data_IF_288049645313
#
_entry.id   IF_288049645313
#
_cell.length_a   1.000
_cell.length_b   1.000
_cell.length_c   1.000
_cell.angle_alpha   90.00
_cell.angle_beta   90.00
_cell.angle_gamma   90.00
#
_symmetry.space_group_name_H-M   'P 1'
#
loop_
_entity.id
_entity.type
_entity.pdbx_description
1 polymer ?
#
# COMPACT_ATOMS: atom_id res chain seq x y z
N UNK A 1 29.97 -41.91 -9.40
CA UNK A 1 29.27 -42.54 -10.86
C UNK A 1 27.99 -41.72 -11.18
N UNK A 2 27.93 -41.30 -12.80
CA UNK A 2 26.68 -40.80 -12.82
C UNK A 2 25.57 -41.34 -13.28
N UNK A 3 24.86 -41.30 -12.81
CA UNK A 3 23.02 -41.56 -13.15
C UNK A 3 22.54 -41.53 -13.92
N UNK A 4 22.72 -42.02 -15.23
CA UNK A 4 22.11 -41.43 -16.43
C UNK A 4 20.76 -42.59 -16.88
N UNK A 5 19.61 -42.15 -16.47
CA UNK A 5 18.18 -42.54 -16.81
C UNK A 5 17.80 -43.14 -15.86
N UNK A 6 17.61 -42.83 -14.37
CA UNK A 6 17.00 -42.71 -13.52
C UNK A 6 15.51 -42.39 -13.65
N UNK A 7 14.59 -43.90 -13.82
CA UNK A 7 13.06 -43.63 -13.32
C UNK A 7 12.44 -43.70 -12.35
N UNK A 8 12.30 -42.97 -11.17
CA UNK A 8 11.48 -43.22 -10.11
C UNK A 8 10.00 -43.18 -10.15
N UNK A 9 9.36 -44.22 -9.39
CA UNK A 9 7.95 -43.77 -9.79
C UNK A 9 7.83 -43.43 -8.29
N UNK A 10 7.89 -43.33 -7.62
CA UNK A 10 7.87 -42.43 -6.28
C UNK A 10 8.65 -41.14 -5.75
N UNK A 11 8.20 -39.96 -5.16
CA UNK A 11 8.69 -39.10 -4.65
C UNK A 11 10.58 -39.91 -3.91
N UNK A 12 11.86 -39.28 -4.17
CA UNK A 12 12.98 -39.53 -3.83
C UNK A 12 13.29 -38.49 -2.44
N UNK A 13 13.91 -39.31 -1.52
CA UNK A 13 14.27 -38.91 -0.65
C UNK A 13 15.87 -38.49 -0.68
N UNK A 14 16.55 -37.52 -0.55
CA UNK A 14 17.97 -37.59 -0.61
C UNK A 14 18.56 -36.44 0.23
N UNK A 15 18.90 -37.23 1.40
CA UNK A 15 19.39 -36.53 2.67
C UNK A 15 18.46 -35.59 3.76
N UNK A 16 17.22 -36.55 3.50
CA UNK A 16 16.06 -35.60 4.30
C UNK A 16 15.54 -34.40 3.09
N UNK A 17 15.98 -34.11 1.79
CA UNK A 17 15.44 -33.42 0.85
C UNK A 17 14.42 -34.64 0.07
N UNK A 18 12.82 -33.97 0.25
CA UNK A 18 12.01 -34.28 -1.05
C UNK A 18 12.15 -34.31 -2.55
N UNK A 19 12.77 -35.50 -2.90
CA UNK A 19 12.09 -34.54 -4.41
C UNK A 19 11.17 -35.23 -5.53
N UNK A 20 9.88 -34.56 -5.90
CA UNK A 20 9.14 -35.09 -6.71
C UNK A 20 7.83 -34.76 -7.04
N UNK A 21 6.60 -35.43 -6.06
CA UNK A 21 5.06 -34.35 -6.72
C UNK A 21 4.60 -34.29 -5.04
N UNK A 22 5.03 -34.85 -4.01
CA UNK A 22 4.69 -34.68 -2.99
C UNK A 22 3.33 -35.75 -2.38
N UNK A 23 2.99 -35.78 -0.93
CA UNK A 23 2.11 -36.57 -0.43
C UNK A 23 1.31 -36.76 -1.66
N UNK A 24 0.85 -38.19 -1.95
CA UNK A 24 -0.31 -38.94 -2.76
C UNK A 24 0.38 -39.04 -4.21
N UNK A 25 1.54 -38.56 -4.59
CA UNK A 25 2.03 -37.80 -6.12
C UNK A 25 0.90 -37.73 -7.44
N UNK A 26 0.46 -36.63 -6.50
CA UNK A 26 -0.45 -35.92 -7.38
C UNK A 26 -0.04 -35.25 -8.64
N UNK A 27 -0.66 -35.89 -9.82
CA UNK A 27 -0.51 -35.21 -11.08
C UNK A 27 0.09 -33.70 -10.92
N UNK A 28 1.14 -33.04 -12.16
CA UNK A 28 1.13 -31.52 -11.98
C UNK A 28 2.15 -30.63 -10.91
N UNK A 29 2.20 -31.37 -9.62
CA UNK A 29 2.60 -31.10 -8.21
C UNK A 29 4.68 -30.99 -8.68
N UNK A 30 5.58 -30.19 -8.04
CA UNK A 30 6.39 -30.10 -8.25
C UNK A 30 6.86 -29.82 -6.75
N UNK A 31 7.75 -30.82 -6.18
CA UNK A 31 8.21 -30.55 -4.91
C UNK A 31 9.97 -30.87 -4.74
N UNK A 32 10.72 -30.00 -3.86
CA UNK A 32 12.21 -29.56 -3.49
C UNK A 32 11.99 -29.00 -2.21
N UNK A 33 12.17 -30.22 -1.03
CA UNK A 33 12.55 -29.67 0.13
C UNK A 33 12.19 -30.71 1.16
N UNK A 34 12.60 -30.50 2.15
CA UNK A 34 12.29 -31.32 3.84
C UNK A 34 10.64 -30.88 4.26
N UNK A 35 9.88 -31.78 4.10
CA UNK A 35 8.08 -31.52 4.64
C UNK A 35 7.30 -30.75 3.84
N UNK A 36 7.89 -30.22 2.41
CA UNK A 36 7.71 -29.42 0.92
C UNK A 36 6.08 -30.61 0.45
N UNK A 37 5.33 -29.83 0.69
CA UNK A 37 3.41 -30.64 -0.13
C UNK A 37 3.81 -32.17 0.97
N UNK A 38 3.54 -32.21 1.94
CA UNK A 38 3.59 -32.89 3.19
C UNK A 38 2.05 -33.82 3.35
N UNK A 39 1.29 -32.80 3.45
CA UNK A 39 -0.94 -33.43 3.80
C UNK A 39 -0.85 -34.45 3.02
N UNK A 40 -2.10 -34.62 3.31
CA UNK A 40 -2.55 -35.66 2.10
C UNK A 40 -3.13 -34.80 1.10
N UNK A 41 -2.40 -34.85 -0.17
CA UNK A 41 -2.43 -33.73 -0.93
C UNK A 41 -3.30 -34.41 -1.91
N UNK A 42 -4.48 -33.66 -2.64
CA UNK A 42 -5.58 -33.92 -3.92
C UNK A 42 -5.26 -32.52 -5.03
N UNK A 43 -4.47 -31.83 -4.29
CA UNK A 43 -5.03 -30.47 -5.01
C UNK A 43 -3.80 -30.42 -6.31
N UNK A 44 -3.73 -30.48 -7.72
CA UNK A 44 -2.55 -30.36 -8.66
C UNK A 44 -1.72 -29.21 -8.72
N UNK A 45 -1.19 -29.46 -9.80
CA UNK A 45 -0.25 -27.88 -10.38
C UNK A 45 0.23 -26.99 -9.38
N UNK A 46 0.20 -27.84 -8.18
CA UNK A 46 1.39 -26.96 -7.34
C UNK A 46 2.86 -26.92 -7.35
N UNK A 47 3.37 -26.25 -7.14
CA UNK A 47 5.11 -26.16 -7.04
C UNK A 47 5.55 -25.44 -5.53
N UNK A 48 6.30 -26.31 -5.18
CA UNK A 48 6.43 -26.44 -3.34
C UNK A 48 8.12 -26.85 -3.57
N UNK A 49 8.72 -25.52 -3.31
CA UNK A 49 10.37 -25.65 -3.22
C UNK A 49 10.83 -24.84 -2.14
N UNK A 50 11.26 -25.22 -1.09
CA UNK A 50 12.24 -24.83 0.56
C UNK A 50 11.62 -25.87 1.09
N UNK A 51 11.88 -25.76 2.63
CA UNK A 51 11.84 -26.60 3.48
C UNK A 51 10.20 -25.71 4.39
N UNK A 52 9.34 -27.14 4.55
CA UNK A 52 8.07 -27.09 4.59
C UNK A 52 7.47 -25.84 4.06
N UNK A 53 7.48 -25.89 2.29
CA UNK A 53 6.64 -24.80 1.49
C UNK A 53 5.32 -26.21 1.19
N UNK A 54 4.06 -25.25 1.14
CA UNK A 54 2.66 -25.62 1.41
C UNK A 54 2.31 -27.19 1.85
N UNK A 55 3.13 -26.83 3.41
CA UNK A 55 3.01 -28.58 4.10
C UNK A 55 1.74 -28.67 4.45
N UNK A 56 0.96 -27.73 4.53
CA UNK A 56 -0.67 -28.13 5.47
C UNK A 56 -1.09 -28.44 3.96
N UNK A 57 -0.90 -28.21 3.07
CA UNK A 57 -2.20 -27.88 1.32
C UNK A 57 -2.50 -29.48 1.27
N UNK A 58 -4.11 -29.26 1.11
CA UNK A 58 -4.88 -30.50 1.14
C UNK A 58 -5.59 -30.67 -0.63
N UNK A 59 -6.47 -30.05 -0.46
CA UNK A 59 -7.26 -29.40 -2.11
C UNK A 59 -6.74 -28.08 -2.86
N UNK A 60 -5.96 -27.30 -2.26
CA UNK A 60 -5.37 -26.56 -3.46
C UNK A 60 -4.91 -26.62 -4.26
N UNK A 61 -4.94 -26.10 -5.17
CA UNK A 61 -4.65 -26.64 -6.43
C UNK A 61 -3.51 -24.90 -7.59
N UNK A 62 -2.77 -25.01 -8.57
CA UNK A 62 -2.40 -23.82 -9.04
C UNK A 62 -1.39 -23.07 -8.35
N UNK A 63 -1.13 -23.17 -7.29
CA UNK A 63 -0.01 -22.50 -6.17
C UNK A 63 1.61 -22.62 -5.91
N UNK A 64 2.53 -21.56 -6.35
CA UNK A 64 3.59 -21.64 -6.17
C UNK A 64 4.24 -20.96 -5.04
N UNK A 65 4.90 -21.77 -4.53
CA UNK A 65 5.43 -21.46 -3.06
C UNK A 65 7.04 -21.85 -2.92
N UNK A 66 7.86 -20.75 -3.17
CA UNK A 66 9.61 -20.54 -2.96
C UNK A 66 9.62 -19.89 -1.82
N UNK A 67 10.44 -21.37 -0.87
CA UNK A 67 10.82 -20.20 0.19
C UNK A 67 10.85 -21.43 1.51
N UNK A 68 11.63 -21.65 2.64
CA UNK A 68 11.45 -22.01 3.84
C UNK A 68 10.12 -21.34 4.22
N UNK A 69 9.23 -22.29 4.26
CA UNK A 69 7.98 -21.98 4.97
C UNK A 69 6.83 -20.78 4.28
N UNK A 70 7.03 -20.66 3.22
CA UNK A 70 6.21 -20.22 2.38
C UNK A 70 4.60 -20.76 2.12
N UNK A 71 3.84 -20.25 2.44
CA UNK A 71 2.05 -21.12 2.14
C UNK A 71 1.92 -22.16 3.48
N UNK A 72 2.35 -22.07 4.06
CA UNK A 72 2.64 -23.21 4.92
C UNK A 72 1.52 -23.66 5.72
N UNK A 73 0.76 -22.85 5.99
CA UNK A 73 -0.34 -23.02 6.51
C UNK A 73 -1.95 -23.27 5.52
N UNK A 74 -1.78 -23.34 4.06
CA UNK A 74 -2.09 -23.14 3.01
C UNK A 74 -2.91 -24.97 3.28
N UNK A 75 -4.31 -24.85 3.05
CA UNK A 75 -5.52 -26.01 2.94
C UNK A 75 -5.83 -26.06 1.81
N UNK A 76 -6.97 -24.76 1.39
CA UNK A 76 -7.71 -24.93 0.38
C UNK A 76 -7.29 -23.61 -0.84
N UNK A 77 -6.94 -22.76 -0.70
CA UNK A 77 -6.18 -21.80 -1.13
C UNK A 77 -5.83 -22.13 -2.27
N UNK A 78 -6.22 -21.19 -3.60
CA UNK A 78 -5.54 -22.00 -4.95
C UNK A 78 -4.83 -20.31 -5.94
N UNK A 79 -4.39 -20.32 -6.94
CA UNK A 79 -3.92 -19.39 -7.75
C UNK A 79 -3.42 -18.69 -7.09
N UNK A 80 -1.79 -19.02 -6.25
CA UNK A 80 -1.05 -17.90 -5.24
C UNK A 80 0.11 -18.33 -5.31
N UNK A 81 0.87 -16.99 -5.63
CA UNK A 81 2.04 -17.19 -5.91
C UNK A 81 2.95 -16.61 -4.72
N UNK A 82 3.94 -17.16 -3.74
CA UNK A 82 4.77 -16.85 -2.68
C UNK A 82 6.12 -17.31 -2.96
N UNK A 83 6.38 -16.27 -3.17
CA UNK A 83 8.27 -16.22 -2.99
C UNK A 83 9.20 -15.52 -2.53
N UNK A 84 9.84 -16.23 -0.98
CA UNK A 84 10.55 -16.13 -0.33
C UNK A 84 10.57 -16.66 1.51
N UNK A 85 11.00 -16.26 2.07
CA UNK A 85 11.09 -17.11 3.09
C UNK A 85 9.67 -15.81 4.42
N UNK A 86 8.54 -17.09 4.76
CA UNK A 86 7.31 -16.72 5.23
C UNK A 86 6.55 -15.92 4.18
N UNK A 87 6.67 -15.91 3.13
CA UNK A 87 5.69 -15.10 2.06
C UNK A 87 4.64 -16.29 2.26
N UNK A 88 3.22 -15.34 2.26
CA UNK A 88 2.08 -15.69 2.55
C UNK A 88 1.83 -17.34 3.74
N UNK A 89 2.41 -17.32 4.83
CA UNK A 89 2.76 -17.81 5.52
C UNK A 89 1.50 -18.89 6.15
N UNK A 90 0.65 -17.75 6.34
CA UNK A 90 -0.70 -18.19 7.43
C UNK A 90 -1.85 -18.06 6.69
N UNK A 91 -1.93 -18.15 5.37
CA UNK A 91 -2.81 -18.05 4.68
C UNK A 91 -3.61 -20.08 4.69
N UNK A 92 -4.99 -19.71 4.69
CA UNK A 92 -5.65 -20.91 4.60
C UNK A 92 -6.25 -21.23 3.54
N UNK A 93 -7.59 -19.85 3.26
CA UNK A 93 -8.34 -20.55 2.13
C UNK A 93 -8.02 -19.01 1.07
N UNK A 94 -7.30 -18.04 1.47
CA UNK A 94 -7.31 -16.82 0.45
C UNK A 94 -6.53 -17.52 -0.99
N UNK A 95 -7.09 -16.45 -2.03
CA UNK A 95 -6.85 -16.65 -3.40
C UNK A 95 -6.40 -16.03 -4.21
N UNK A 96 -5.97 -16.00 -5.58
CA UNK A 96 -4.99 -15.36 -5.99
C UNK A 96 -4.31 -14.20 -5.65
N UNK A 97 -3.48 -14.65 -4.64
CA UNK A 97 -2.50 -13.77 -3.64
C UNK A 97 -1.01 -14.06 -4.29
N UNK A 98 -0.45 -12.47 -4.72
CA UNK A 98 0.94 -12.64 -4.72
C UNK A 98 1.91 -12.05 -3.37
N UNK A 99 2.63 -12.45 -3.39
CA UNK A 99 3.72 -12.28 -2.29
C UNK A 99 4.89 -12.53 -2.56
N UNK A 100 5.85 -11.25 -3.07
CA UNK A 100 7.11 -11.74 -3.74
C UNK A 100 7.90 -10.86 -1.90
N UNK A 101 8.82 -11.83 -1.72
CA UNK A 101 9.65 -11.26 -0.79
C UNK A 101 9.39 -11.82 0.69
N UNK A 102 10.36 -11.31 1.70
CA UNK A 102 10.46 -12.01 3.21
C UNK A 102 9.39 -11.72 3.38
N UNK A 103 8.22 -12.58 4.54
CA UNK A 103 7.52 -12.23 5.19
C UNK A 103 6.25 -11.41 4.55
N UNK A 104 6.33 -10.57 3.31
CA UNK A 104 5.20 -10.32 2.20
C UNK A 104 4.09 -10.78 2.60
N UNK A 105 2.73 -10.34 2.76
CA UNK A 105 1.25 -10.82 2.77
C UNK A 105 1.49 -12.29 4.40
N UNK A 106 2.46 -11.95 5.04
CA UNK A 106 2.44 -13.49 6.37
C UNK A 106 1.25 -13.63 6.76
N UNK A 107 0.63 -12.81 7.87
CA UNK A 107 -0.65 -13.07 8.42
C UNK A 107 -1.89 -13.16 7.58
N UNK A 108 -1.99 -13.49 5.89
CA UNK A 108 -3.08 -13.21 5.29
C UNK A 108 -3.66 -14.88 6.04
N UNK A 109 -4.69 -14.85 5.90
CA UNK A 109 -5.63 -15.90 5.87
C UNK A 109 -6.58 -16.44 5.19
N UNK A 110 -7.70 -15.28 5.19
CA UNK A 110 -8.60 -15.60 4.02
C UNK A 110 -8.90 -15.09 3.05
N UNK A 111 -7.90 -13.80 3.00
CA UNK A 111 -8.42 -12.50 1.78
C UNK A 111 -7.30 -13.33 0.76
N UNK A 112 -8.83 -12.56 -0.38
CA UNK A 112 -8.01 -12.64 -1.84
C UNK A 112 -7.69 -11.06 -2.35
N UNK A 113 -7.04 -11.89 -3.96
CA UNK A 113 -6.30 -11.10 -4.71
C UNK A 113 -5.37 -9.54 -4.26
N UNK A 114 -4.88 -10.12 -3.54
CA UNK A 114 -3.46 -8.90 -2.82
C UNK A 114 -2.40 -9.16 -3.64
N UNK A 115 -1.77 -8.31 -3.94
CA UNK A 115 -0.58 -8.32 -4.54
C UNK A 115 0.73 -7.79 -3.61
N UNK A 116 1.41 -8.27 -2.93
CA UNK A 116 2.31 -7.77 -2.00
C UNK A 116 3.93 -8.08 -2.26
N UNK A 117 5.17 -6.77 -3.02
CA UNK A 117 6.61 -7.28 -3.19
C UNK A 117 7.27 -6.16 -2.62
N UNK A 118 7.49 -6.95 -1.95
CA UNK A 118 8.85 -6.26 -1.10
C UNK A 118 8.90 -6.22 0.48
N UNK A 119 9.83 -6.67 1.38
CA UNK A 119 9.94 -7.11 2.59
C UNK A 119 9.22 -6.79 3.10
N UNK A 120 7.96 -7.21 3.65
CA UNK A 120 6.80 -7.18 4.87
C UNK A 120 5.88 -6.48 4.15
N UNK A 121 6.16 -6.23 2.60
CA UNK A 121 4.68 -5.68 2.11
C UNK A 121 3.52 -6.48 2.25
N UNK A 122 2.27 -5.91 2.91
CA UNK A 122 1.54 -5.95 3.61
C UNK A 122 0.85 -7.31 4.78
N UNK A 123 2.27 -7.44 5.45
CA UNK A 123 2.60 -8.45 6.74
C UNK A 123 1.47 -8.53 7.54
N UNK A 124 1.22 -7.72 7.78
CA UNK A 124 -0.03 -8.21 8.87
C UNK A 124 -1.68 -8.04 8.46
N UNK A 125 -1.90 -8.38 7.28
CA UNK A 125 -2.85 -8.53 6.26
C UNK A 125 -3.62 -9.58 6.78
N UNK A 126 -4.66 -9.66 7.17
CA UNK A 126 -6.06 -11.01 7.71
C UNK A 126 -6.87 -11.27 6.95
N UNK A 127 -7.54 -10.31 6.30
CA UNK A 127 -8.64 -10.48 5.99
C UNK A 127 -9.34 -9.05 4.94
N UNK A 128 -8.10 -8.44 4.96
CA UNK A 128 -8.03 -7.09 3.73
C UNK A 128 -8.17 -7.70 2.08
N UNK A 129 -9.27 -7.22 0.93
CA UNK A 129 -8.77 -8.33 0.20
C UNK A 129 -8.57 -6.79 -1.07
N UNK A 130 -8.02 -7.34 -2.37
CA UNK A 130 -7.63 -6.20 -3.41
C UNK A 130 -7.08 -5.22 -3.18
N UNK A 131 -5.64 -5.51 -2.27
CA UNK A 131 -4.91 -4.48 -2.02
C UNK A 131 -3.76 -4.85 -2.98
N UNK A 132 -3.10 -3.66 -3.41
CA UNK A 132 -1.56 -3.24 -4.12
C UNK A 132 -0.89 -2.82 -3.08
N UNK A 133 0.63 -3.66 -2.89
CA UNK A 133 1.56 -3.06 -1.82
C UNK A 133 2.64 -3.12 -2.56
N UNK A 134 3.62 -2.77 -2.94
CA UNK A 134 4.95 -2.82 -4.04
C UNK A 134 5.98 -1.85 -3.51
N UNK A 135 7.16 -2.53 -2.56
CA UNK A 135 7.77 -1.93 -1.81
C UNK A 135 7.85 -2.36 -0.35
N UNK A 136 9.52 -2.24 -0.07
CA UNK A 136 9.24 -2.81 1.77
C UNK A 136 8.36 -1.64 2.64
N UNK A 137 7.78 -2.22 3.31
CA UNK A 137 6.97 -2.15 4.64
C UNK A 137 5.73 -1.39 3.97
N UNK A 138 5.78 -1.36 2.95
CA UNK A 138 4.55 -1.01 1.94
C UNK A 138 2.84 -1.48 2.83
N UNK A 139 1.96 -0.54 3.29
CA UNK A 139 0.56 -1.75 3.87
C UNK A 139 1.29 -2.24 4.70
N UNK A 140 2.26 -2.46 6.05
CA UNK A 140 3.08 -2.94 6.81
C UNK A 140 1.83 -3.41 8.01
N UNK A 141 0.70 -2.50 8.36
CA UNK A 141 0.02 -2.47 9.35
C UNK A 141 -1.47 -2.54 8.78
N UNK A 142 -1.68 -2.97 7.67
CA UNK A 142 -3.10 -3.37 7.29
C UNK A 142 -3.36 -4.71 7.92
N UNK A 143 -4.60 -4.39 8.26
CA UNK A 143 -5.82 -5.64 8.63
C UNK A 143 -6.75 -6.32 8.15
N UNK A 144 -7.34 -5.35 8.15
CA UNK A 144 -8.82 -5.36 7.50
C UNK A 144 -8.90 -4.75 6.24
N UNK A 145 -8.25 -3.79 5.92
CA UNK A 145 -9.15 -2.65 4.85
C UNK A 145 -8.74 -3.08 3.51
N UNK A 146 -9.05 -2.90 3.07
CA UNK A 146 -9.66 -3.49 1.29
C UNK A 146 -8.86 -2.01 0.07
N UNK A 147 -8.95 -2.42 -1.18
CA UNK A 147 -8.90 -1.29 -2.04
C UNK A 147 -8.17 -0.72 -2.26
N UNK A 148 -6.16 -0.64 -0.90
CA UNK A 148 -5.73 -0.09 -1.21
C UNK A 148 -4.77 0.00 -2.27
N UNK A 149 -3.73 1.16 -2.82
CA UNK A 149 -2.47 0.77 -3.34
C UNK A 149 -1.54 1.25 -3.16
N UNK A 150 -0.51 1.04 -2.65
CA UNK A 150 0.70 1.77 -1.97
C UNK A 150 1.92 1.21 -2.74
N UNK A 151 2.67 2.12 -3.55
CA UNK A 151 3.83 1.66 -4.30
C UNK A 151 4.97 2.85 -3.70
N UNK A 152 5.85 2.09 -3.10
CA UNK A 152 6.93 2.82 -2.96
C UNK A 152 7.21 2.73 -1.10
N UNK A 153 8.77 3.11 -0.88
CA UNK A 153 9.02 1.99 0.68
C UNK A 153 8.22 3.07 1.80
N UNK A 154 7.73 2.16 2.52
CA UNK A 154 6.69 2.71 3.72
C UNK A 154 5.89 3.88 2.86
N UNK A 155 5.09 3.23 2.31
CA UNK A 155 3.48 4.14 1.43
C UNK A 155 2.65 3.43 2.37
N UNK A 156 1.98 4.51 3.07
CA UNK A 156 0.51 3.65 3.79
C UNK A 156 1.08 2.77 4.64
N UNK A 157 2.41 2.76 5.76
CA UNK A 157 2.71 1.76 6.31
C UNK A 157 1.81 1.48 7.56
N UNK A 158 1.20 2.88 8.02
CA UNK A 158 0.78 2.83 9.84
C UNK A 158 -1.25 2.43 9.51
N UNK A 159 -1.36 2.28 8.02
CA UNK A 159 -2.74 1.79 7.73
C UNK A 159 -3.26 0.60 8.70
N UNK A 160 -4.09 0.31 8.99
CA UNK A 160 -4.88 -0.66 9.75
C UNK A 160 -6.12 -0.90 9.13
N UNK A 161 -7.11 0.27 8.95
CA UNK A 161 -8.66 -0.45 8.54
C UNK A 161 -8.88 0.75 7.58
N UNK A 162 -8.23 2.07 6.93
CA UNK A 162 -8.70 2.50 6.09
C UNK A 162 -8.58 2.08 4.79
N UNK A 163 -9.95 2.25 4.09
CA UNK A 163 -10.06 1.62 2.50
C UNK A 163 -9.60 2.41 1.56
N UNK A 164 -9.54 1.86 0.41
CA UNK A 164 -9.82 3.18 -1.28
C UNK A 164 -8.57 3.83 -0.85
N UNK A 165 -7.74 3.59 -0.67
CA UNK A 165 -6.50 4.79 -0.67
C UNK A 165 -5.13 4.92 -1.86
N UNK A 166 -5.24 5.57 -2.00
CA UNK A 166 -3.96 5.33 -3.42
C UNK A 166 -2.67 6.14 -2.81
N UNK A 167 -1.62 5.58 -2.43
CA UNK A 167 -0.18 5.80 -1.77
C UNK A 167 0.35 5.71 -3.17
N UNK A 168 1.58 6.71 -3.86
CA UNK A 168 2.65 6.27 -4.94
C UNK A 168 3.76 6.96 -4.77
N UNK A 169 4.66 6.87 -3.92
CA UNK A 169 5.85 7.52 -3.23
C UNK A 169 6.86 7.09 -1.83
N UNK A 170 8.08 7.19 -1.82
CA UNK A 170 8.68 7.48 -0.53
C UNK A 170 7.39 7.95 0.77
N UNK A 171 7.12 7.05 1.78
CA UNK A 171 6.40 7.89 2.67
C UNK A 171 5.09 8.44 2.74
N UNK A 172 4.69 8.48 1.19
CA UNK A 172 2.97 9.06 1.20
C UNK A 172 1.86 7.94 2.21
N UNK A 173 1.28 8.95 2.72
CA UNK A 173 -0.08 8.45 3.77
C UNK A 173 0.63 7.54 4.78
N UNK A 174 1.81 8.11 4.90
CA UNK A 174 2.39 7.27 6.15
C UNK A 174 2.25 6.99 7.75
N UNK A 175 1.62 8.07 7.98
CA UNK A 175 0.61 7.79 9.03
C UNK A 175 -0.86 7.72 9.45
N UNK A 176 -1.20 7.32 7.66
CA UNK A 176 -2.98 6.80 7.89
C UNK A 176 -3.29 5.97 8.45
N UNK A 177 -4.05 5.98 9.67
CA UNK A 177 -4.89 4.63 10.16
C UNK A 177 -5.93 4.09 9.78
N UNK A 178 -6.90 4.84 9.99
CA UNK A 178 -8.21 5.13 9.47
C UNK A 178 -8.91 5.45 8.33
N UNK A 179 -8.27 6.60 7.76
CA UNK A 179 -8.60 7.56 6.94
C UNK A 179 -8.70 6.73 5.49
N UNK A 180 -9.80 6.89 4.63
CA UNK A 180 -10.31 6.68 3.90
C UNK A 180 -10.42 7.43 2.03
N UNK A 181 -10.58 7.19 0.62
CA UNK A 181 -10.86 7.69 -0.42
C UNK A 181 -9.40 8.74 -0.61
N UNK A 182 -7.95 8.43 0.47
CA UNK A 182 -7.27 9.51 0.08
C UNK A 182 -6.47 9.18 -1.37
N UNK A 183 -6.12 10.27 -1.86
CA UNK A 183 -4.97 9.92 -3.31
C UNK A 183 -3.94 10.93 -2.84
N UNK A 184 -2.53 10.19 -2.44
CA UNK A 184 -1.26 10.84 -2.49
C UNK A 184 -0.20 10.33 -3.32
N UNK A 185 0.06 11.32 -4.06
CA UNK A 185 1.18 10.82 -5.73
C UNK A 185 2.85 11.79 -4.84
N UNK A 186 3.25 11.30 -5.13
CA UNK A 186 4.18 12.21 -4.63
C UNK A 186 5.35 11.97 -3.12
N UNK A 187 6.50 11.66 -3.09
CA UNK A 187 7.55 11.88 -2.06
C UNK A 187 7.08 12.94 -0.41
N UNK A 188 6.69 12.08 0.56
CA UNK A 188 5.59 12.67 1.85
C UNK A 188 4.78 13.27 1.73
N UNK A 189 3.84 13.15 0.44
CA UNK A 189 2.43 13.42 -0.34
C UNK A 189 1.94 13.00 1.51
N UNK A 190 0.44 13.97 2.12
CA UNK A 190 0.00 13.70 2.71
C UNK A 190 0.68 12.23 4.07
N UNK A 191 2.03 13.11 4.41
CA UNK A 191 2.36 11.92 5.28
C UNK A 191 1.91 11.79 6.64
N UNK A 192 1.67 12.81 7.21
CA UNK A 192 0.79 13.50 8.72
C UNK A 192 -0.57 12.89 8.47
N UNK A 193 -1.01 12.73 7.75
CA UNK A 193 -2.60 12.24 7.67
C UNK A 193 -2.80 11.24 8.61
N UNK A 194 -4.05 11.33 9.44
CA UNK A 194 -4.07 10.09 10.62
C UNK A 194 -6.16 9.72 9.90
N UNK A 195 -6.35 10.41 9.92
CA UNK A 195 -7.91 10.36 10.01
C UNK A 195 -8.64 11.48 8.91
N UNK A 196 -8.07 12.09 8.36
CA UNK A 196 -8.49 12.96 7.64
C UNK A 196 -9.21 11.73 5.90
N UNK A 197 -10.30 12.59 5.85
CA UNK A 197 -10.51 11.13 4.26
C UNK A 197 -11.17 12.32 3.53
N UNK A 198 -10.84 11.46 1.57
CA UNK A 198 -11.44 12.62 1.03
C UNK A 198 -10.24 13.14 0.51
N UNK A 199 -9.23 13.47 0.36
CA UNK A 199 -7.96 14.25 0.55
C UNK A 199 -7.38 14.06 -1.14
N UNK A 200 -6.72 14.88 -2.21
CA UNK A 200 -5.87 14.86 -3.30
C UNK A 200 -4.84 15.46 -2.82
N UNK A 201 -3.22 14.70 -2.42
CA UNK A 201 -2.40 15.40 -2.63
C UNK A 201 -1.47 14.75 -3.81
N UNK A 202 -1.20 15.92 -4.60
CA UNK A 202 -0.20 15.15 -5.79
C UNK A 202 0.78 15.86 -5.81
N UNK A 203 2.13 15.60 -5.52
CA UNK A 203 3.31 16.95 -5.24
C UNK A 203 3.68 16.26 -4.22
N UNK A 204 5.38 16.13 -4.37
CA UNK A 204 6.27 16.31 -3.25
C UNK A 204 6.02 17.12 -1.90
N UNK A 205 5.73 16.57 -0.95
CA UNK A 205 5.40 17.24 0.38
C UNK A 205 3.98 18.17 -0.13
N UNK A 206 3.07 17.81 -0.84
CA UNK A 206 1.71 18.35 -0.91
C UNK A 206 0.91 17.81 0.19
N UNK A 207 0.21 18.68 1.16
CA UNK A 207 -0.57 18.06 2.42
C UNK A 207 0.19 17.41 2.93
N UNK A 208 1.44 17.90 3.43
CA UNK A 208 2.40 17.00 4.24
C UNK A 208 1.78 16.95 5.94
N UNK A 209 1.54 17.92 6.47
CA UNK A 209 1.23 18.56 8.04
C UNK A 209 -0.15 18.12 8.00
N UNK A 210 -1.31 17.30 7.37
CA UNK A 210 -2.43 17.26 7.45
C UNK A 210 -2.82 16.25 8.45
N UNK A 211 -3.10 16.20 9.52
CA UNK A 211 -3.68 15.42 10.31
C UNK A 211 -4.69 14.85 10.28
N UNK A 212 -6.06 15.61 10.21
CA UNK A 212 -7.43 15.57 10.15
C UNK A 212 -8.47 16.05 9.00
N UNK A 213 -7.73 16.92 8.57
CA UNK A 213 -8.58 17.72 7.79
C UNK A 213 -8.77 16.97 6.60
N UNK A 214 -10.15 17.06 6.11
CA UNK A 214 -11.18 16.33 4.91
C UNK A 214 -10.85 17.40 3.91
N UNK A 215 -11.08 17.02 2.58
CA UNK A 215 -11.77 17.15 1.97
C UNK A 215 -11.28 18.38 0.60
N UNK A 216 -9.98 17.81 1.17
CA UNK A 216 -8.97 19.08 0.77
C UNK A 216 -8.39 18.60 -0.75
N UNK A 217 -8.05 19.62 -1.57
CA UNK A 217 -7.81 19.45 -2.89
C UNK A 217 -5.77 19.95 -3.26
N UNK A 218 -4.80 19.51 -2.97
CA UNK A 218 -3.20 19.41 -2.91
C UNK A 218 -2.48 19.16 -4.15
N UNK A 219 -2.75 20.28 -5.49
CA UNK A 219 -1.60 19.47 -6.52
C UNK A 219 -0.49 20.41 -6.83
N UNK A 220 1.04 20.35 -6.74
CA UNK A 220 1.47 20.82 -6.79
C UNK A 220 3.24 20.57 -5.50
N UNK A 221 3.97 20.94 -6.20
CA UNK A 221 4.85 20.81 -5.05
C UNK A 221 4.75 21.58 -3.43
N UNK A 222 4.78 21.42 -2.43
CA UNK A 222 4.34 21.59 -1.08
C UNK A 222 3.06 22.58 -1.24
N UNK A 223 1.83 22.82 -1.62
CA UNK A 223 0.64 22.49 -2.02
C UNK A 223 0.36 22.45 0.16
N UNK A 224 -0.87 23.15 0.15
CA UNK A 224 -1.21 23.04 1.68
C UNK A 224 -0.50 22.33 2.66
N UNK A 225 0.78 22.62 2.31
CA UNK A 225 2.03 21.94 3.18
C UNK A 225 1.80 22.12 4.89
N UNK A 226 1.68 23.08 5.17
CA UNK A 226 1.27 23.30 6.77
C UNK A 226 -0.23 22.92 6.78
N UNK A 227 -1.23 22.78 6.50
CA UNK A 227 -2.70 22.66 6.70
C UNK A 227 -2.57 21.58 8.00
N UNK A 228 -3.45 21.34 8.89
CA UNK A 228 -3.27 20.45 9.79
C UNK A 228 -5.02 19.94 10.13
N UNK A 229 -5.66 20.84 10.21
CA UNK A 229 -6.98 20.30 10.43
C UNK A 229 -8.27 21.33 9.36
N UNK A 230 -7.65 21.96 8.67
CA UNK A 230 -8.46 22.62 7.59
C UNK A 230 -9.27 21.88 6.36
N UNK A 231 -10.58 22.15 5.94
CA UNK A 231 -11.04 21.09 5.68
C UNK A 231 -11.56 22.21 4.17
N UNK A 232 -11.62 21.01 3.53
CA UNK A 232 -11.97 21.76 1.70
C UNK A 232 -11.57 22.92 1.44
N UNK A 233 -10.06 22.57 1.34
CA UNK A 233 -9.33 24.16 0.54
C UNK A 233 -9.07 23.08 -0.67
N UNK A 234 -9.35 23.79 -1.73
CA UNK A 234 -8.41 23.37 -3.24
C UNK A 234 -6.84 24.37 -3.42
N UNK A 235 -5.94 24.05 -3.22
CA UNK A 235 -4.53 24.51 -3.93
C UNK A 235 -4.18 23.59 -4.88
N UNK A 236 -4.01 24.61 -5.96
CA UNK A 236 -3.17 24.05 -7.30
C UNK A 236 -1.89 24.96 -7.81
N UNK A 237 -0.80 24.60 -7.95
CA UNK A 237 0.46 25.18 -7.85
C UNK A 237 1.18 25.09 -6.69
N UNK A 238 2.56 25.55 -7.23
CA UNK A 238 3.67 25.46 -5.94
C UNK A 238 3.52 26.48 -5.15
N UNK A 239 3.48 25.86 -3.59
CA UNK A 239 3.08 26.53 -2.87
C UNK A 239 1.82 26.89 -2.75
N UNK A 240 1.44 26.91 -3.20
CA UNK A 240 -0.33 27.33 -3.46
C UNK A 240 -1.11 27.24 -1.49
N UNK A 241 -1.35 28.15 -1.08
CA UNK A 241 -1.83 27.47 0.35
C UNK A 241 -1.17 27.23 1.10
N UNK A 242 0.15 27.29 0.73
CA UNK A 242 1.31 26.53 1.93
C UNK A 242 1.86 27.03 2.83
N UNK A 243 1.48 28.13 3.80
CA UNK A 243 0.99 28.52 5.05
C UNK A 243 -0.30 28.12 5.48
N UNK A 244 -0.73 27.79 5.07
CA UNK A 244 -2.47 27.78 5.55
C UNK A 244 -2.42 26.78 6.33
N UNK A 245 -2.67 27.04 7.70
CA UNK A 245 -2.98 25.88 8.76
C UNK A 245 -4.16 25.30 9.03
N UNK A 246 -5.18 26.08 9.88
CA UNK A 246 -6.55 26.03 9.99
C UNK A 246 -8.01 26.59 9.04
N UNK A 247 -7.45 27.59 8.04
CA UNK A 247 -8.16 28.64 7.11
C UNK A 247 -9.09 27.53 6.26
N UNK A 248 -10.14 27.37 6.30
CA UNK A 248 -10.94 26.35 5.67
C UNK A 248 -11.99 26.74 4.32
N UNK A 249 -12.07 26.20 3.14
CA UNK A 249 -12.81 26.93 2.10
C UNK A 249 -12.64 27.54 1.15
N UNK A 250 -10.80 27.58 1.00
CA UNK A 250 -10.32 28.52 0.69
C UNK A 250 -9.88 27.96 -0.78
N UNK A 251 -9.88 28.90 -2.31
CA UNK A 251 -9.43 28.26 -3.32
C UNK A 251 -8.21 28.94 -3.84
N UNK A 252 -7.00 29.06 -3.88
CA UNK A 252 -5.54 28.89 -4.28
C UNK A 252 -5.39 28.12 -5.57
N UNK A 253 -5.04 28.81 -7.27
CA UNK A 253 -5.13 28.52 -7.95
C UNK A 253 -3.46 29.40 -8.61
N UNK A 254 -2.43 28.77 -8.69
CA UNK A 254 -1.12 29.34 -8.81
C UNK A 254 0.10 29.27 -8.15
N UNK A 255 0.86 29.21 -9.18
CA UNK A 255 1.98 29.82 -7.85
C UNK A 255 2.08 30.07 -7.05
N UNK A 256 2.39 30.17 -5.56
CA UNK A 256 2.41 31.14 -4.43
C UNK A 256 1.42 31.71 -4.25
N UNK A 257 -0.18 31.73 -4.82
CA UNK A 257 -1.20 32.22 -4.62
C UNK A 257 -2.02 31.40 -2.73
N UNK A 258 -2.38 32.98 -2.55
CA UNK A 258 -2.50 32.82 -1.10
C UNK A 258 -1.56 32.04 -0.30
N UNK A 259 -0.23 31.97 -0.47
CA UNK A 259 0.95 31.64 0.42
C UNK A 259 1.02 31.73 1.84
N UNK A 260 0.55 32.89 1.97
CA UNK A 260 0.69 33.14 3.57
C UNK A 260 -0.30 33.35 4.56
N UNK A 261 -1.34 32.84 3.79
CA UNK A 261 -2.41 32.63 4.28
C UNK A 261 -2.35 31.57 5.72
N UNK A 262 -2.94 31.91 6.83
CA UNK A 262 -2.76 30.77 8.10
C UNK A 262 -4.15 30.32 8.48
N UNK A 263 -5.30 31.33 8.84
CA UNK A 263 -6.32 31.20 9.37
C UNK A 263 -7.33 31.66 8.64
N UNK A 264 -7.00 32.26 7.12
CA UNK A 264 -8.11 33.07 7.02
C UNK A 264 -9.06 31.62 6.17
N UNK A 265 -10.17 31.98 6.10
CA UNK A 265 -11.18 31.26 5.36
C UNK A 265 -12.01 32.17 4.40
N UNK A 266 -12.59 31.08 3.44
CA UNK A 266 -13.43 31.59 2.32
C UNK A 266 -13.03 32.15 1.52
N UNK A 267 -11.76 32.24 1.08
CA UNK A 267 -11.01 33.43 0.10
C UNK A 267 -10.36 32.41 -1.21
N UNK A 268 -10.59 33.25 -2.42
CA UNK A 268 -10.42 32.53 -3.70
C UNK A 268 -9.19 33.73 -4.36
N UNK A 269 -8.38 33.37 -4.54
CA UNK A 269 -6.94 33.42 -5.03
C UNK A 269 -6.63 32.64 -6.43
N UNK A 270 -6.72 33.36 -7.63
CA UNK A 270 -6.05 32.96 -9.05
C UNK A 270 -5.43 33.68 -9.84
N UNK A 271 -3.98 33.39 -10.21
CA UNK A 271 -3.16 33.82 -10.58
C UNK A 271 -2.01 33.37 -9.47
N UNK A 272 -0.51 33.87 -10.24
CA UNK A 272 0.77 33.45 -9.26
C UNK A 272 0.60 35.22 -8.74
N UNK A 273 1.13 34.86 -7.08
CA UNK A 273 1.34 35.86 -6.52
C UNK A 273 -0.36 36.28 -6.25
N UNK A 274 -1.06 35.92 -6.27
CA UNK A 274 -2.37 36.94 -5.63
C UNK A 274 -2.84 36.48 -4.50
N UNK A 275 -3.12 37.54 -3.49
CA UNK A 275 -3.46 37.31 -2.28
C UNK A 275 -2.46 37.04 -1.22
N UNK A 276 -0.83 36.78 -1.64
CA UNK A 276 0.42 36.64 -1.17
C UNK A 276 0.45 37.15 0.13
N UNK A 277 0.21 38.29 0.80
CA UNK A 277 0.21 38.58 2.33
C UNK A 277 -0.79 38.85 3.11
N UNK A 278 -2.20 38.17 2.68
CA UNK A 278 -3.59 37.75 3.58
C UNK A 278 -2.91 36.94 4.63
N UNK A 279 -2.98 36.94 5.65
CA UNK A 279 -2.90 35.82 6.54
C UNK A 279 -4.41 35.37 7.20
N UNK A 280 -4.81 36.50 7.43
CA UNK A 280 -5.76 35.94 8.95
C UNK A 280 -7.14 36.42 8.16
N UNK A 281 -7.63 37.25 7.06
CA UNK A 281 -8.86 37.67 6.65
C UNK A 281 -9.35 36.68 5.96
N UNK A 282 -11.06 36.95 5.76
CA UNK A 282 -12.19 35.70 5.23
C UNK A 282 -12.22 36.57 3.76
N UNK A 283 -12.91 36.00 3.16
CA UNK A 283 -13.65 35.95 2.02
C UNK A 283 -13.15 37.24 1.22
N UNK A 284 -12.34 37.25 0.99
CA UNK A 284 -11.01 38.07 -0.19
C UNK A 284 -11.59 37.35 -1.59
N UNK A 285 -11.67 38.03 -2.81
CA UNK A 285 -11.44 37.52 -3.98
C UNK A 285 -10.45 38.13 -4.88
N UNK A 286 -9.55 37.38 -5.35
CA UNK A 286 -8.22 37.99 -6.26
C UNK A 286 -7.81 37.21 -7.34
N UNK A 287 -8.26 37.68 -8.42
CA UNK A 287 -8.05 37.36 -9.57
C UNK A 287 -7.19 38.27 -10.71
N UNK A 288 -5.94 37.47 -11.00
CA UNK A 288 -5.03 38.37 -11.79
C UNK A 288 -3.31 38.05 -11.17
N UNK A 289 -2.63 37.94 -11.91
CA UNK A 289 -0.70 38.39 -11.47
C UNK A 289 -0.94 39.32 -10.39
N UNK A 290 -0.55 38.92 -9.51
CA UNK A 290 -0.54 39.76 -8.29
C UNK A 290 -1.39 40.53 -7.71
N UNK A 291 -2.98 40.06 -7.84
CA UNK A 291 -4.10 40.74 -7.43
C UNK A 291 -3.90 40.58 -6.26
N UNK A 292 -4.15 42.12 -5.52
CA UNK A 292 -4.21 41.85 -3.99
C UNK A 292 -3.10 41.44 -3.23
N UNK A 293 -1.78 41.51 -3.59
CA UNK A 293 -0.88 41.01 -3.27
C UNK A 293 -0.42 42.02 -2.21
N UNK A 294 -0.64 42.72 -1.47
CA UNK A 294 -0.27 43.52 -0.25
C UNK A 294 -1.39 43.76 0.34
N UNK A 295 -3.04 43.03 0.43
CA UNK A 295 -3.83 43.43 0.94
C UNK A 295 -3.34 42.45 2.23
N UNK A 296 -3.61 43.47 3.36
CA UNK A 296 -3.25 43.01 5.11
C UNK A 296 -4.65 43.38 5.77
N UNK A 297 -5.66 44.04 5.31
CA UNK A 297 -6.74 44.06 5.80
C UNK A 297 -7.88 43.02 6.06
#
# INVERSE_FOLDING_TARGET
GTLTGLTVSADSTINSVTVGKGANSVSGNTVLGEGALDASVTGGNNTAIGKDALTANTTGTDNTAVGPFSMYTNTTGYENSAFGTSSLQLNTTGDGNTAIGRLALQKNTTADNNTAVGQRALKENTTGASNVAVGALALDANTTASYNTALGHQALTGNTTGAQNTAVGYYSLVANTTATRNVAVGSQAASANTTGDDNTAVGSFSLTANTTGAQNTALGKSALQQSTTADNNTAVGFYALGANTTGFMNTAVGGIAADAVTTGSYNTALGYEALTTNTTTNSNTAIGYAALKLNTA
#
